data_IF_132367543828
#
_entry.id   IF_132367543828
#
_cell.length_a   1.000
_cell.length_b   1.000
_cell.length_c   1.000
_cell.angle_alpha   90.00
_cell.angle_beta   90.00
_cell.angle_gamma   90.00
#
_symmetry.space_group_name_H-M   'P 1'
#
loop_
_entity.id
_entity.type
_entity.pdbx_description
1 polymer ?
#
# COMPACT_ATOMS: atom_id res chain seq x y z
N UNK A 1 8.30 -19.41 -6.46
CA UNK A 1 8.89 -17.82 -5.89
C UNK A 1 7.58 -17.58 -5.01
N UNK A 2 7.87 -16.79 -3.65
CA UNK A 2 6.50 -15.89 -3.46
C UNK A 2 6.94 -14.46 -3.57
N UNK A 3 5.51 -14.36 -4.81
CA UNK A 3 5.49 -13.16 -4.97
C UNK A 3 4.74 -11.90 -4.41
N UNK A 4 5.63 -10.91 -4.04
CA UNK A 4 5.14 -9.88 -3.01
C UNK A 4 4.43 -8.89 -3.63
N UNK A 5 2.75 -9.23 -3.79
CA UNK A 5 1.96 -8.81 -4.08
C UNK A 5 1.90 -7.51 -3.99
N UNK A 6 1.65 -7.03 -2.59
CA UNK A 6 2.13 -6.19 -2.03
C UNK A 6 3.02 -4.64 -2.68
N UNK A 7 3.85 -5.63 -2.75
CA UNK A 7 5.26 -4.77 -3.26
C UNK A 7 4.94 -4.33 -4.64
N UNK A 8 4.22 -4.86 -5.95
CA UNK A 8 3.93 -5.17 -7.02
C UNK A 8 2.87 -3.43 -6.85
N UNK A 9 1.98 -4.39 -6.43
CA UNK A 9 0.77 -2.74 -6.70
C UNK A 9 1.37 -1.93 -5.90
N UNK A 10 2.19 -1.55 -4.89
CA UNK A 10 2.76 -0.44 -4.55
C UNK A 10 3.35 0.34 -5.46
N UNK A 11 4.21 -0.40 -6.35
CA UNK A 11 5.15 0.07 -6.79
C UNK A 11 4.64 0.82 -8.34
N UNK A 12 3.88 -0.19 -8.66
CA UNK A 12 2.82 0.27 -10.18
C UNK A 12 2.03 1.14 -10.27
N UNK A 13 0.97 1.22 -9.21
CA UNK A 13 0.06 2.18 -8.43
C UNK A 13 1.04 3.49 -8.55
N UNK A 14 1.81 3.41 -7.78
CA UNK A 14 2.94 5.02 -7.77
C UNK A 14 3.31 5.28 -8.98
N UNK A 15 4.00 4.32 -10.09
CA UNK A 15 4.32 5.02 -11.37
C UNK A 15 3.17 5.13 -11.96
N UNK A 16 2.18 4.69 -11.95
CA UNK A 16 0.53 5.48 -12.47
C UNK A 16 0.39 6.59 -11.87
N UNK A 17 -0.07 6.66 -10.72
CA UNK A 17 -0.17 8.04 -10.10
C UNK A 17 0.68 8.83 -10.46
N UNK A 18 1.74 9.14 -10.64
CA UNK A 18 2.91 10.09 -10.84
C UNK A 18 2.93 10.05 -12.68
N UNK A 19 1.99 9.31 -13.18
CA UNK A 19 2.26 9.80 -15.20
C UNK A 19 2.88 8.64 -15.75
N UNK A 20 3.62 7.59 -15.03
CA UNK A 20 4.63 7.32 -15.92
C UNK A 20 4.61 5.50 -16.49
N UNK A 21 3.34 5.19 -15.91
CA UNK A 21 2.92 3.94 -16.83
C UNK A 21 1.11 4.47 -16.81
N UNK A 22 0.71 3.63 -17.82
CA UNK A 22 -0.81 3.54 -18.05
C UNK A 22 -1.71 3.10 -17.18
N UNK A 23 -2.84 3.21 -17.31
CA UNK A 23 -4.02 2.15 -15.76
C UNK A 23 -3.83 0.80 -15.82
N UNK A 24 -3.69 0.25 -17.76
CA UNK A 24 -3.96 -0.98 -17.81
C UNK A 24 -2.10 -1.94 -17.49
N UNK A 25 -1.39 -1.04 -17.97
CA UNK A 25 -0.07 -1.69 -17.44
C UNK A 25 0.20 -2.26 -15.99
N UNK A 26 -0.30 -1.30 -14.77
CA UNK A 26 -0.67 -1.92 -13.67
C UNK A 26 -1.43 -3.04 -13.48
N UNK A 27 -2.36 -2.65 -14.26
CA UNK A 27 -4.04 -4.36 -13.90
C UNK A 27 -2.61 -5.36 -14.42
N UNK A 28 -2.09 -5.18 -15.82
CA UNK A 28 -1.94 -5.98 -16.49
C UNK A 28 -0.45 -6.88 -15.37
N UNK A 29 0.70 -5.67 -14.64
CA UNK A 29 1.60 -6.48 -13.95
C UNK A 29 1.34 -6.64 -12.88
N UNK A 30 -0.36 -6.59 -12.15
CA UNK A 30 -0.41 -6.77 -10.45
C UNK A 30 -1.32 -8.47 -10.40
N UNK A 31 -2.37 -8.16 -11.80
CA UNK A 31 -3.43 -9.24 -11.67
C UNK A 31 -2.63 -10.87 -12.01
N UNK A 32 -2.00 -10.33 -13.43
CA UNK A 32 -1.60 -11.89 -14.05
C UNK A 32 -2.37 -12.61 -14.00
N UNK A 33 -2.28 -13.75 -13.56
CA UNK A 33 -3.28 -15.69 -13.97
C UNK A 33 -3.91 -15.37 -12.75
N UNK A 34 -4.52 -14.29 -12.02
CA UNK A 34 -5.17 -14.57 -10.72
C UNK A 34 -6.36 -13.54 -10.64
N UNK A 35 -7.52 -13.85 -9.81
CA UNK A 35 -8.42 -13.05 -10.03
C UNK A 35 -8.59 -12.54 -8.59
N UNK A 36 -8.05 -11.04 -8.79
CA UNK A 36 -8.24 -9.85 -7.92
C UNK A 36 -9.22 -9.15 -7.67
N UNK A 37 -10.02 -9.18 -6.33
CA UNK A 37 -11.08 -8.47 -5.91
C UNK A 37 -11.16 -7.40 -4.35
N UNK A 38 -11.62 -6.53 -4.56
CA UNK A 38 -11.00 -4.88 -3.66
C UNK A 38 -12.91 -5.00 -3.06
N UNK A 39 -12.60 -5.40 -1.24
CA UNK A 39 -13.77 -4.90 -0.33
C UNK A 39 -13.30 -3.58 0.58
N UNK A 40 -14.39 -3.16 0.73
CA UNK A 40 -14.42 -2.22 1.50
C UNK A 40 -13.98 -0.65 0.99
N UNK A 41 -14.07 -0.42 -0.32
CA UNK A 41 -13.95 0.94 -0.90
C UNK A 41 -15.02 1.85 -0.35
N UNK A 42 -14.46 3.13 -0.46
CA UNK A 42 -15.80 4.06 0.01
C UNK A 42 -16.81 4.01 -1.27
N UNK A 43 -18.22 4.16 -0.56
CA UNK A 43 -18.98 4.53 -1.83
C UNK A 43 -19.37 2.48 -2.46
N UNK A 44 -18.51 1.56 -2.04
CA UNK A 44 -19.04 0.25 -3.03
C UNK A 44 -19.63 -0.63 -1.48
N UNK A 45 -20.60 -1.36 -2.17
CA UNK A 45 -21.14 -2.21 -1.15
C UNK A 45 -20.96 -3.16 -1.56
N UNK A 46 -20.10 -3.79 -2.29
CA UNK A 46 -19.45 -5.35 -2.33
C UNK A 46 -18.32 -5.50 -3.13
N UNK A 47 -17.67 -6.61 -3.46
CA UNK A 47 -16.55 -7.13 -3.79
C UNK A 47 -16.65 -6.28 -5.76
N UNK A 48 -15.64 -4.99 -5.64
CA UNK A 48 -15.47 -4.99 -7.09
C UNK A 48 -13.79 -5.01 -7.65
N UNK A 49 -13.66 -5.09 -8.89
CA UNK A 49 -12.19 -5.76 -9.25
C UNK A 49 -11.37 -4.13 -9.12
N UNK A 50 -9.96 -5.67 -9.02
CA UNK A 50 -9.00 -4.32 -8.23
C UNK A 50 -8.64 -2.76 -9.26
N UNK A 51 -8.99 -2.57 -10.42
CA UNK A 51 -8.71 -0.97 -10.76
C UNK A 51 -9.67 -0.16 -10.38
N UNK A 52 -10.42 -0.87 -9.27
CA UNK A 52 -11.89 0.54 -8.98
C UNK A 52 -11.19 0.92 -7.87
N UNK A 53 -9.55 0.46 -7.29
CA UNK A 53 -9.35 0.52 -6.08
C UNK A 53 -8.12 1.79 -6.66
N UNK A 54 -7.76 1.62 -8.04
CA UNK A 54 -6.98 2.83 -8.47
C UNK A 54 -7.15 3.96 -8.67
N UNK A 55 -8.58 3.69 -9.21
CA UNK A 55 -9.71 5.22 -8.96
C UNK A 55 -9.52 5.95 -7.60
N UNK A 56 -9.85 5.11 -6.48
CA UNK A 56 -10.25 5.51 -5.23
C UNK A 56 -9.12 5.77 -4.96
N UNK A 57 -7.67 5.26 -5.05
CA UNK A 57 -6.50 6.12 -4.55
C UNK A 57 -6.53 7.08 -5.17
N UNK A 58 -6.44 7.84 -6.45
CA UNK A 58 -6.63 8.99 -7.22
C UNK A 58 -7.82 10.01 -6.45
N UNK A 59 -9.36 9.25 -6.57
CA UNK A 59 -9.62 10.77 -6.03
C UNK A 59 -9.65 10.69 -4.39
N UNK A 60 -8.54 10.11 -3.38
CA UNK A 60 -8.18 10.35 -2.80
C UNK A 60 -6.90 11.30 -2.31
N UNK A 61 -6.17 11.66 -3.63
CA UNK A 61 -5.40 12.55 -3.34
C UNK A 61 -3.91 12.00 -2.78
N UNK A 62 -3.72 10.39 -3.68
CA UNK A 62 -2.82 9.87 -2.89
C UNK A 62 -1.99 10.41 -4.37
N UNK A 63 -0.37 9.48 -3.76
CA UNK A 63 0.75 9.94 -4.90
C UNK A 63 1.86 9.47 -4.76
N UNK A 64 1.99 8.55 -3.23
CA UNK A 64 2.89 7.78 -3.34
C UNK A 64 2.45 6.47 -2.47
N UNK A 65 2.37 5.46 -2.61
CA UNK A 65 1.85 3.99 -1.52
C UNK A 65 3.80 3.84 -1.16
N UNK A 66 3.15 2.77 -0.28
CA UNK A 66 4.67 2.16 0.44
C UNK A 66 4.12 0.75 0.60
N UNK A 67 4.68 -0.14 0.47
CA UNK A 67 4.35 -1.67 0.88
C UNK A 67 4.79 -1.62 2.68
N UNK A 68 4.29 -2.46 3.58
CA UNK A 68 4.17 -2.70 4.83
C UNK A 68 4.57 -4.29 4.99
N UNK A 69 5.80 -4.80 5.42
CA UNK A 69 5.92 -6.00 5.82
C UNK A 69 6.23 -6.48 7.40
N UNK A 70 4.83 -6.01 7.96
CA UNK A 70 4.94 -6.70 9.39
C UNK A 70 5.50 -7.93 9.78
N UNK A 71 5.87 -8.03 10.69
CA UNK A 71 5.78 -9.54 11.44
C UNK A 71 5.73 -9.50 12.87
N UNK A 72 5.59 -10.80 13.49
CA UNK A 72 4.96 -10.54 15.20
C UNK A 72 6.11 -9.87 16.03
N UNK A 73 5.70 -8.75 16.49
CA UNK A 73 6.42 -8.19 17.37
C UNK A 73 7.40 -7.15 16.76
N UNK A 74 7.21 -6.77 15.52
CA UNK A 74 8.01 -6.12 14.77
C UNK A 74 7.11 -5.05 13.67
N UNK A 75 6.42 -3.90 14.72
CA UNK A 75 5.53 -3.04 13.80
C UNK A 75 6.10 -2.15 12.86
N UNK A 76 7.23 -1.96 12.90
CA UNK A 76 8.10 -1.00 12.25
C UNK A 76 7.37 -0.41 10.50
N UNK A 77 7.32 0.55 10.25
CA UNK A 77 6.63 0.75 8.94
C UNK A 77 4.52 0.96 8.86
N UNK A 78 4.36 0.25 9.86
CA UNK A 78 2.68 0.47 10.14
C UNK A 78 2.41 2.04 10.87
N UNK A 79 1.56 2.58 10.26
CA UNK A 79 0.59 3.29 11.02
C UNK A 79 0.57 3.35 12.34
N UNK A 80 0.15 4.21 13.18
CA UNK A 80 -0.63 3.76 14.60
C UNK A 80 -1.82 2.52 14.43
N UNK A 81 -2.39 2.33 15.95
CA UNK A 81 -3.03 1.35 15.91
C UNK A 81 -4.08 2.33 14.99
N UNK A 82 -5.25 0.92 14.63
CA UNK A 82 -6.27 0.78 13.81
C UNK A 82 -6.40 -0.34 12.63
N UNK A 83 -7.63 -0.16 11.96
CA UNK A 83 -7.71 -1.20 11.43
C UNK A 83 -7.33 -2.05 10.01
N UNK A 84 -6.40 -0.97 9.99
CA UNK A 84 -5.22 -1.63 8.82
C UNK A 84 -4.07 -1.99 9.33
N UNK A 85 -3.75 -1.16 10.47
CA UNK A 85 -2.35 -2.01 11.10
C UNK A 85 -2.70 -3.65 11.24
N UNK A 86 -3.92 -3.68 11.94
CA UNK A 86 -4.38 -5.24 12.57
C UNK A 86 -4.61 -6.24 11.76
N UNK A 87 -5.10 -5.64 10.41
CA UNK A 87 -4.98 -6.42 9.27
C UNK A 87 -3.99 -6.80 8.47
N UNK A 88 -3.15 -5.61 8.78
CA UNK A 88 -1.91 -5.79 8.12
C UNK A 88 -1.11 -7.09 8.76
N UNK A 89 -1.14 -6.73 10.30
CA UNK A 89 -0.20 -7.73 10.98
C UNK A 89 -0.93 -9.06 10.47
N UNK A 90 -1.92 -9.62 10.72
CA UNK A 90 -2.80 -10.80 10.25
C UNK A 90 -2.30 -11.02 8.95
N UNK A 91 -2.02 -10.56 8.23
CA UNK A 91 -1.55 -10.65 6.19
C UNK A 91 0.03 -11.06 6.27
N UNK A 92 0.90 -10.37 7.34
CA UNK A 92 2.30 -10.38 6.93
C UNK A 92 2.49 -9.50 6.04
N UNK A 93 1.60 -8.69 5.34
CA UNK A 93 1.89 -7.64 4.44
C UNK A 93 0.44 -7.04 3.65
N UNK A 94 1.13 -5.40 3.46
CA UNK A 94 0.21 -4.22 2.97
C UNK A 94 0.55 -3.41 2.59
N UNK A 95 -0.43 -2.73 1.55
CA UNK A 95 -0.50 -1.13 1.16
C UNK A 95 -0.50 -0.23 1.54
N UNK A 96 -0.01 0.63 2.00
CA UNK A 96 -0.04 1.85 2.74
C UNK A 96 0.26 3.48 1.75
N UNK A 97 -1.42 3.58 1.72
CA UNK A 97 -1.36 5.50 0.98
C UNK A 97 -1.42 6.54 2.66
N UNK A 98 -1.80 7.73 2.04
CA UNK A 98 -1.51 8.65 3.40
C UNK A 98 -3.38 8.66 3.55
N UNK A 99 -4.16 7.74 3.18
CA UNK A 99 -5.49 7.47 3.30
C UNK A 99 -6.10 6.66 3.35
N UNK A 100 -5.86 6.15 2.32
CA UNK A 100 -6.25 4.74 1.95
C UNK A 100 -4.97 3.51 2.50
N UNK A 101 -5.32 2.16 2.83
CA UNK A 101 -4.73 0.99 3.14
C UNK A 101 -5.20 0.09 2.47
N UNK A 102 -4.45 -0.98 1.78
CA UNK A 102 -5.20 -2.18 1.20
C UNK A 102 -4.66 -3.52 2.15
N UNK A 103 -5.15 -4.59 2.58
CA UNK A 103 -4.03 -5.32 2.66
C UNK A 103 -5.02 -6.83 1.98
N UNK A 104 -3.98 -7.78 1.62
CA UNK A 104 -4.22 -9.16 0.75
C UNK A 104 -4.91 -10.39 1.66
N UNK A 105 -5.80 -10.97 0.92
CA UNK A 105 -5.70 -12.14 1.50
C UNK A 105 -5.61 -12.95 0.24
N UNK A 106 -4.99 -14.10 0.25
CA UNK A 106 -4.26 -15.08 -0.61
C UNK A 106 -5.41 -16.33 -0.48
N UNK A 107 -6.26 -16.91 -1.38
CA UNK A 107 -6.50 -18.14 -2.11
C UNK A 107 -6.23 -18.86 -2.67
N UNK A 108 -6.66 -19.81 -3.31
CA UNK A 108 -6.57 -20.71 -4.72
C UNK A 108 -6.52 -19.44 -6.20
N UNK A 109 -5.98 -19.64 -6.67
CA UNK A 109 -5.69 -18.04 -7.87
C UNK A 109 -6.72 -16.90 -7.57
N UNK A 110 -7.00 -16.77 -6.38
CA UNK A 110 -7.82 -15.33 -5.82
C UNK A 110 -6.96 -14.58 -4.80
N UNK A 111 -6.79 -13.52 -5.09
CA UNK A 111 -6.79 -12.19 -4.11
C UNK A 111 -7.51 -11.35 -3.60
N UNK A 112 -8.24 -11.30 -2.57
CA UNK A 112 -8.93 -10.03 -1.80
C UNK A 112 -8.24 -9.42 -1.21
N UNK A 113 -8.70 -8.12 -1.58
CA UNK A 113 -8.06 -7.01 -1.06
C UNK A 113 -8.62 -5.99 -0.32
N UNK A 114 -8.78 -5.89 1.60
CA UNK A 114 -9.73 -5.23 2.11
C UNK A 114 -8.61 -3.96 2.08
N UNK A 115 -9.79 -2.87 2.01
CA UNK A 115 -9.64 -1.62 1.80
C UNK A 115 -9.84 -1.40 3.16
N UNK A 116 -8.79 0.11 3.81
CA UNK A 116 -8.84 0.77 4.81
C UNK A 116 -8.67 2.12 5.28
N UNK A 117 -9.53 2.64 6.02
CA UNK A 117 -9.58 4.05 5.86
C UNK A 117 -7.90 4.46 6.69
N UNK A 118 -6.73 5.19 6.80
CA UNK A 118 -5.63 5.12 7.22
C UNK A 118 -6.11 6.81 7.89
N UNK A 119 -5.67 7.16 9.31
CA UNK A 119 -5.56 8.32 9.99
C UNK A 119 -4.24 8.88 10.27
N UNK A 120 -3.86 9.56 9.38
CA UNK A 120 -2.75 10.31 8.91
C UNK A 120 -0.96 9.50 9.36
N UNK A 121 -0.88 8.68 8.10
CA UNK A 121 0.71 8.39 9.08
C UNK A 121 1.53 9.71 9.23
N UNK A 122 2.33 9.60 10.68
CA UNK A 122 3.02 10.77 10.16
C UNK A 122 4.12 10.47 9.17
N UNK A 123 4.71 11.61 8.71
CA UNK A 123 4.92 12.14 7.33
C UNK A 123 6.45 11.12 7.64
N UNK A 124 6.54 10.41 6.25
CA UNK A 124 8.45 9.87 6.22
C UNK A 124 9.08 11.09 6.65
N UNK A 125 9.53 11.17 7.42
CA UNK A 125 10.07 12.16 7.68
C UNK A 125 11.98 11.94 7.11
N UNK A 126 12.29 12.49 5.84
CA UNK A 126 13.36 12.34 5.52
C UNK A 126 14.18 12.44 6.41
N UNK A 127 15.02 11.43 7.12
CA UNK A 127 16.22 11.45 8.34
C UNK A 127 16.97 12.86 8.12
N UNK A 128 16.76 13.84 9.03
CA UNK A 128 17.63 15.14 8.15
C UNK A 128 18.56 14.92 8.35
N UNK A 129 19.32 15.04 6.61
CA UNK A 129 20.70 14.93 6.69
C UNK A 129 21.54 15.26 7.61
N UNK A 130 22.34 14.12 8.29
CA UNK A 130 23.02 14.38 9.41
C UNK A 130 23.90 15.36 8.84
N UNK A 131 23.42 16.63 9.76
CA UNK A 131 24.49 17.42 9.72
C UNK A 131 25.66 17.37 10.49
N UNK A 132 26.86 17.11 10.15
CA UNK A 132 27.84 16.40 11.11
C UNK A 132 28.20 17.86 11.44
N UNK A 133 28.29 18.29 12.75
CA UNK A 133 28.71 19.60 12.95
C UNK A 133 30.07 18.94 12.65
N UNK A 134 30.55 19.63 12.07
CA UNK A 134 32.13 19.84 11.87
C UNK A 134 32.83 20.14 13.15
N UNK A 135 34.03 19.44 14.14
CA UNK A 135 34.41 20.03 14.86
C UNK A 135 35.36 20.74 14.80
N UNK A 136 34.84 22.40 15.62
CA UNK A 136 35.74 23.27 15.55
C UNK A 136 37.20 22.80 16.30
N UNK A 137 38.52 22.58 15.23
CA UNK A 137 39.93 22.58 15.90
C UNK A 137 40.18 23.26 16.98
N UNK A 138 40.87 22.84 17.96
CA UNK A 138 41.12 23.53 18.90
C UNK A 138 42.54 24.90 18.89
#
# INVERSE_FOLDING_TARGET
MHRHRCGLFAAWSTAWLCGRVSYDDVIDAVVGDEVHRVMGLPGQAGPVPLGWALSSLRAKGESRLRVVLPVPGDPRGLPGPGSFSDAAMQAGEGVLGGRLGLTPEIGDGTVVWAAHPVTQVAADRRPDPLIVSEADPL
#
